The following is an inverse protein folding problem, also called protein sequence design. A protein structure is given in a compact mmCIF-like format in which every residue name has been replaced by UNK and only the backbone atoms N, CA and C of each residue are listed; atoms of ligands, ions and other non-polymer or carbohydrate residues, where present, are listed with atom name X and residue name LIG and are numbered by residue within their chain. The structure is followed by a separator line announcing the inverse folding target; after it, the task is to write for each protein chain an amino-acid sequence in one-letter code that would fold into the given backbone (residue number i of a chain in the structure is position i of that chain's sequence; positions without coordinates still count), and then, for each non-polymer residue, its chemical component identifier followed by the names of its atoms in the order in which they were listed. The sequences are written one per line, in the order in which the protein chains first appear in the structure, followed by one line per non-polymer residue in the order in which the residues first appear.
data_IF_547240245246
#
_entry.id   IF_547240245246
#
_cell.length_a   1.000
_cell.length_b   1.000
_cell.length_c   1.000
_cell.angle_alpha   90.00
_cell.angle_beta   90.00
_cell.angle_gamma   90.00
#
_symmetry.space_group_name_H-M   'P 1'
#
loop_
_entity.id
_entity.type
_entity.pdbx_description
1 polymer ?
#
# COMPACT_ATOMS: atom_id res chain seq x y z
N UNK A 1 21.52 -27.32 60.23
CA UNK A 1 21.02 -25.83 60.06
C UNK A 1 22.36 -25.42 59.22
N UNK A 2 21.43 -24.92 58.37
CA UNK A 2 22.07 -24.12 57.39
C UNK A 2 23.96 -24.18 56.72
N UNK A 3 24.39 -24.19 55.69
CA UNK A 3 23.55 -23.09 54.38
C UNK A 3 23.69 -23.98 53.26
N UNK A 4 22.49 -24.28 52.25
CA UNK A 4 22.61 -24.61 51.00
C UNK A 4 22.89 -23.05 50.29
N UNK A 5 24.15 -22.77 50.12
CA UNK A 5 24.99 -21.52 49.77
C UNK A 5 26.05 -21.53 48.71
N UNK A 6 26.25 -22.33 48.09
CA UNK A 6 27.44 -22.67 47.08
C UNK A 6 26.73 -23.01 45.42
N UNK A 7 25.22 -22.84 45.11
CA UNK A 7 24.84 -23.04 43.70
C UNK A 7 24.07 -22.58 43.45
N UNK A 8 24.10 -21.03 43.98
CA UNK A 8 23.31 -20.21 43.11
C UNK A 8 23.80 -18.71 42.79
N UNK A 9 25.16 -19.11 42.11
CA UNK A 9 25.83 -17.97 41.30
C UNK A 9 26.48 -18.28 40.15
N UNK A 10 25.26 -19.08 38.99
CA UNK A 10 25.64 -19.59 38.16
C UNK A 10 24.17 -19.24 37.38
N UNK A 11 23.02 -18.76 37.16
CA UNK A 11 22.00 -18.61 37.03
C UNK A 11 21.66 -17.07 36.59
N UNK A 12 22.35 -15.92 36.57
CA UNK A 12 21.95 -14.75 36.34
C UNK A 12 23.18 -13.88 35.48
N UNK A 13 23.18 -14.88 34.43
CA UNK A 13 23.65 -13.96 33.15
C UNK A 13 23.58 -14.40 31.65
N UNK A 14 22.13 -14.60 31.64
CA UNK A 14 21.74 -14.93 30.21
C UNK A 14 20.41 -14.68 30.39
N UNK A 15 20.18 -13.16 29.79
CA UNK A 15 19.30 -12.22 29.60
C UNK A 15 19.38 -11.25 28.95
N UNK A 16 20.65 -11.26 28.13
CA UNK A 16 21.08 -10.25 27.03
C UNK A 16 20.50 -10.43 26.01
N UNK A 17 19.34 -10.72 25.46
CA UNK A 17 19.20 -11.73 24.60
C UNK A 17 18.30 -10.25 23.89
N UNK A 18 18.82 -9.50 22.74
CA UNK A 18 18.43 -8.89 21.68
C UNK A 18 17.25 -8.29 22.03
N UNK A 19 17.25 -7.02 22.33
CA UNK A 19 16.96 -5.98 22.12
C UNK A 19 17.24 -4.97 20.83
N UNK A 20 17.53 -5.84 19.77
CA UNK A 20 17.54 -5.00 18.49
C UNK A 20 15.91 -5.41 18.08
N UNK A 21 15.12 -4.35 18.43
CA UNK A 21 13.65 -3.50 17.91
C UNK A 21 14.37 -3.49 16.25
N UNK A 22 14.24 -4.89 15.70
CA UNK A 22 14.63 -4.53 13.86
C UNK A 22 13.12 -3.30 14.05
N UNK A 23 13.66 -2.00 13.45
CA UNK A 23 12.75 -1.02 13.27
C UNK A 23 12.40 -1.73 11.53
N UNK A 24 11.20 -2.62 11.53
CA UNK A 24 10.85 -2.48 10.40
C UNK A 24 10.89 -1.29 9.40
N UNK A 25 12.32 -1.25 8.92
CA UNK A 25 12.37 0.39 7.70
C UNK A 25 11.33 -0.33 6.32
N UNK A 26 10.27 0.67 6.41
CA UNK A 26 9.60 0.11 5.38
C UNK A 26 10.15 0.89 3.86
N UNK A 27 10.72 1.06 3.02
CA UNK A 27 10.69 1.79 1.94
C UNK A 27 9.37 2.01 1.05
N UNK A 28 9.05 2.98 1.37
CA UNK A 28 7.75 3.62 0.81
C UNK A 28 7.90 3.89 -0.46
N UNK A 29 9.44 5.08 -1.25
CA UNK A 29 9.35 4.62 -2.33
C UNK A 29 9.17 3.54 -3.31
N UNK A 30 10.06 2.53 -2.57
CA UNK A 30 9.82 1.47 -3.60
C UNK A 30 8.54 0.64 -3.33
N UNK A 31 7.60 1.06 -2.54
CA UNK A 31 6.45 0.04 -2.12
C UNK A 31 5.47 1.16 -3.09
N UNK A 32 5.47 2.16 -2.91
CA UNK A 32 4.87 2.62 -3.99
C UNK A 32 4.98 2.86 -5.83
N UNK A 33 6.58 2.52 -6.05
CA UNK A 33 6.77 2.45 -7.78
C UNK A 33 6.63 0.76 -7.77
N UNK A 34 6.33 -0.09 -6.75
CA UNK A 34 6.64 -1.48 -7.08
C UNK A 34 4.13 -1.53 -7.33
N UNK A 35 3.53 -1.16 -6.44
CA UNK A 35 2.68 -1.07 -6.58
C UNK A 35 1.93 -0.43 -7.74
N UNK A 36 2.46 0.70 -7.97
CA UNK A 36 2.22 1.77 -9.39
C UNK A 36 2.42 0.76 -10.64
N UNK A 37 3.49 -0.25 -10.52
CA UNK A 37 3.91 -1.24 -11.85
C UNK A 37 2.54 -2.35 -11.80
N UNK A 38 2.92 -3.05 -10.55
CA UNK A 38 1.76 -4.13 -10.58
C UNK A 38 -0.05 -3.16 -11.22
N UNK A 39 -0.51 -2.43 -10.73
CA UNK A 39 -1.80 -1.44 -10.96
C UNK A 39 -1.80 -1.57 -13.07
N UNK A 40 -0.70 -0.64 -13.03
CA UNK A 40 -0.43 -0.81 -14.60
C UNK A 40 -0.57 -2.14 -15.57
N UNK A 41 0.36 -2.59 -14.58
CA UNK A 41 -0.17 -4.35 -15.33
C UNK A 41 -1.73 -4.72 -15.73
N UNK A 42 -1.94 -4.93 -14.46
CA UNK A 42 -3.40 -4.72 -14.02
C UNK A 42 -3.86 -4.63 -15.13
N UNK A 43 -4.24 -3.40 -15.39
CA UNK A 43 -4.93 -2.70 -16.38
C UNK A 43 -4.71 -3.14 -17.62
N UNK A 44 -3.94 -2.98 -18.05
CA UNK A 44 -2.91 -3.27 -19.12
C UNK A 44 -3.22 -4.43 -19.30
N UNK A 45 -3.70 -5.71 -18.57
CA UNK A 45 -3.81 -6.63 -18.88
C UNK A 45 -5.16 -7.53 -18.99
N UNK A 46 -6.17 -6.67 -18.38
CA UNK A 46 -7.49 -6.82 -17.62
C UNK A 46 -7.90 -7.72 -16.76
N UNK A 47 -6.64 -7.42 -15.67
CA UNK A 47 -6.17 -8.44 -14.70
C UNK A 47 -7.09 -8.19 -13.27
N UNK A 48 -8.20 -8.30 -13.07
CA UNK A 48 -9.79 -7.69 -12.46
C UNK A 48 -9.04 -8.08 -11.00
N UNK A 49 -9.09 -9.47 -10.94
CA UNK A 49 -8.23 -10.35 -9.53
C UNK A 49 -6.80 -9.84 -9.47
N UNK A 50 -6.17 -9.58 -9.89
CA UNK A 50 -5.01 -8.64 -9.67
C UNK A 50 -5.23 -7.75 -9.09
N UNK A 51 -5.86 -6.50 -9.60
CA UNK A 51 -6.31 -5.17 -9.39
C UNK A 51 -6.63 -5.50 -7.80
N UNK A 52 -8.16 -6.41 -7.72
CA UNK A 52 -8.63 -6.15 -6.72
C UNK A 52 -7.76 -6.83 -5.26
N UNK A 53 -6.59 -7.47 -5.65
CA UNK A 53 -5.73 -8.49 -4.86
C UNK A 53 -4.75 -7.25 -3.82
N UNK A 54 -4.62 -6.13 -4.76
CA UNK A 54 -4.30 -5.12 -3.95
C UNK A 54 -4.84 -4.08 -2.92
N UNK A 55 -6.34 -4.03 -3.26
CA UNK A 55 -7.28 -3.82 -2.37
C UNK A 55 -6.88 -4.45 -0.72
N UNK A 56 -7.03 -3.64 0.60
CA UNK A 56 -7.12 -4.09 1.47
C UNK A 56 -8.53 -4.71 2.12
N UNK A 57 -8.75 -5.66 3.10
CA UNK A 57 -9.78 -5.80 3.50
C UNK A 57 -10.93 -5.64 3.70
N UNK A 58 -10.34 -4.44 4.52
CA UNK A 58 -11.85 -3.20 4.97
C UNK A 58 -12.27 -2.39 3.47
N UNK A 59 -11.64 -2.02 2.84
CA UNK A 59 -12.76 -2.28 1.63
C UNK A 59 -13.20 -2.82 0.63
N UNK A 60 -12.38 -4.33 0.84
CA UNK A 60 -12.91 -5.19 0.01
C UNK A 60 -14.58 -5.74 0.55
N UNK A 61 -14.24 -5.45 2.05
CA UNK A 61 -15.63 -5.90 2.70
C UNK A 61 -16.78 -5.05 1.98
N UNK A 62 -16.49 -3.61 2.16
CA UNK A 62 -17.88 -2.91 2.22
C UNK A 62 -18.17 -1.95 0.97
N UNK A 63 -16.96 -2.39 -0.02
CA UNK A 63 -17.27 -1.84 -1.75
C UNK A 63 -17.42 -3.45 -2.43
N UNK A 64 -18.45 -2.84 -3.58
CA UNK A 64 -18.20 -4.37 -4.86
C UNK A 64 -17.20 -3.58 -6.12
N UNK A 65 -15.68 -3.68 -5.36
CA UNK A 65 -14.71 -4.12 -6.04
C UNK A 65 -14.64 -5.00 -7.36
N UNK A 66 -15.54 -6.08 -7.78
CA UNK A 66 -15.82 -6.40 -8.70
C UNK A 66 -16.10 -5.66 -9.85
N UNK A 67 -17.74 -4.81 -9.53
CA UNK A 67 -18.23 -3.61 -10.73
C UNK A 67 -17.66 -2.57 -10.21
N UNK A 68 -16.77 -2.29 -9.21
CA UNK A 68 -15.88 -0.82 -9.61
C UNK A 68 -14.75 -1.09 -10.65
N UNK A 69 -13.87 -2.19 -9.78
CA UNK A 69 -12.77 -2.46 -10.85
C UNK A 69 -13.20 -2.65 -12.58
N UNK A 70 -14.07 -3.67 -12.51
CA UNK A 70 -14.83 -3.55 -14.15
C UNK A 70 -15.15 -2.91 -14.35
N UNK A 71 -15.85 -1.34 -13.79
CA UNK A 71 -16.13 -0.06 -14.70
C UNK A 71 -14.96 0.90 -14.55
N UNK A 72 -13.67 0.53 -14.44
CA UNK A 72 -12.50 0.97 -14.56
C UNK A 72 -11.62 0.63 -15.54
N UNK A 73 -11.90 -0.52 -15.63
CA UNK A 73 -11.34 -1.46 -16.84
C UNK A 73 -11.85 -0.65 -17.88
N UNK A 74 -13.44 -0.39 -18.01
CA UNK A 74 -14.19 -0.17 -19.18
C UNK A 74 -13.67 1.11 -19.10
N UNK A 75 -13.14 2.45 -18.59
CA UNK A 75 -12.48 3.43 -18.48
C UNK A 75 -11.05 3.64 -19.14
N UNK A 76 -10.66 2.82 -18.77
CA UNK A 76 -9.14 2.53 -19.20
C UNK A 76 -8.94 2.04 -20.41
N UNK A 77 -8.66 3.24 -21.63
CA UNK A 77 -8.76 2.87 -22.84
C UNK A 77 -7.35 2.66 -23.35
N UNK A 78 -7.05 1.60 -23.78
CA UNK A 78 -5.93 1.14 -24.28
C UNK A 78 -4.65 0.71 -23.47
N UNK A 79 -3.50 0.58 -23.10
CA UNK A 79 -2.23 0.01 -22.79
C UNK A 79 -0.90 0.85 -22.32
N UNK A 80 -0.31 0.93 -21.13
CA UNK A 80 0.36 1.93 -20.77
C UNK A 80 1.61 1.67 -22.13
N UNK A 81 1.78 2.67 -22.42
CA UNK A 81 2.96 3.25 -23.33
C UNK A 81 3.90 3.76 -22.66
N UNK A 82 3.84 4.91 -21.98
CA UNK A 82 5.05 5.89 -21.20
C UNK A 82 3.96 6.30 -20.08
N UNK A 83 4.81 6.63 -19.01
CA UNK A 83 4.21 7.67 -18.09
C UNK A 83 5.28 8.83 -17.31
N UNK A 84 5.16 9.74 -16.99
CA UNK A 84 5.98 10.65 -16.22
C UNK A 84 6.99 9.85 -15.10
N UNK A 85 6.33 11.09 -13.96
CA UNK A 85 7.03 10.67 -12.57
C UNK A 85 5.67 9.65 -11.47
N UNK A 86 6.62 9.02 -11.00
CA UNK A 86 5.86 8.75 -10.10
C UNK A 86 5.73 9.74 -8.62
N UNK A 87 4.75 10.46 -8.12
CA UNK A 87 5.06 11.23 -7.37
C UNK A 87 4.76 10.53 -5.92
N UNK A 88 5.37 11.35 -4.67
CA UNK A 88 5.07 10.23 -3.78
C UNK A 88 5.20 11.20 -2.30
N UNK A 89 3.73 10.85 -1.96
CA UNK A 89 3.51 11.03 -0.97
C UNK A 89 2.91 10.65 0.74
N UNK A 90 2.99 10.87 1.74
CA UNK A 90 2.25 10.03 2.72
C UNK A 90 3.08 10.16 4.30
N UNK A 91 3.01 9.74 5.17
CA UNK A 91 3.28 10.10 6.68
C UNK A 91 3.06 8.76 7.18
N UNK A 92 4.02 8.65 8.71
CA UNK A 92 4.51 7.78 9.69
C UNK A 92 4.22 7.99 10.74
N UNK A 93 3.66 7.12 11.60
CA UNK A 93 3.68 7.34 13.26
C UNK A 93 4.05 6.43 13.98
N UNK A 94 5.21 7.24 15.13
CA UNK A 94 5.67 5.57 15.86
C UNK A 94 5.39 5.70 17.59
N UNK A 95 4.87 5.10 17.87
CA UNK A 95 4.94 4.83 19.59
C UNK A 95 6.02 3.96 19.99
N UNK A 96 6.30 4.13 21.25
CA UNK A 96 7.64 3.38 22.01
C UNK A 96 8.70 3.09 21.01
N UNK A 97 8.64 3.34 20.08
CA UNK A 97 9.73 3.32 19.01
C UNK A 97 9.85 2.18 17.74
N UNK A 98 8.23 2.16 17.70
CA UNK A 98 7.94 1.11 16.71
C UNK A 98 7.05 1.76 16.03
N UNK A 99 6.43 1.99 14.69
CA UNK A 99 5.92 2.32 13.55
C UNK A 99 4.60 1.48 14.12
N UNK A 100 3.73 2.61 14.05
CA UNK A 100 2.12 2.32 14.32
C UNK A 100 0.98 2.55 13.19
N UNK A 101 2.23 3.36 12.26
CA UNK A 101 1.29 3.98 11.18
C UNK A 101 2.29 3.80 10.24
N UNK A 102 2.31 3.64 9.19
CA UNK A 102 2.67 4.02 7.54
C UNK A 102 1.59 3.85 6.56
N UNK A 103 1.93 5.36 5.94
CA UNK A 103 0.56 5.54 4.97
C UNK A 103 1.51 6.31 3.49
N UNK A 104 1.04 5.64 2.29
CA UNK A 104 1.76 6.58 1.01
C UNK A 104 0.30 6.61 0.30
N UNK A 105 0.80 7.90 -0.04
CA UNK A 105 -0.45 8.02 -1.22
C UNK A 105 1.01 8.58 -2.33
N UNK A 106 0.27 8.10 -3.70
CA UNK A 106 1.06 8.66 -4.70
C UNK A 106 0.36 8.63 -6.16
N UNK A 107 0.57 9.69 -7.25
CA UNK A 107 0.03 9.50 -8.40
C UNK A 107 1.49 9.23 -9.49
N UNK A 108 0.11 8.68 -10.53
CA UNK A 108 0.97 7.88 -11.67
C UNK A 108 0.52 9.62 -12.63
N UNK A 109 2.15 10.59 -13.34
CA UNK A 109 1.36 11.31 -14.07
C UNK A 109 1.53 11.58 -15.23
N UNK A 110 0.94 11.79 -16.34
CA UNK A 110 1.12 11.69 -17.81
C UNK A 110 1.20 10.69 -18.10
N UNK A 111 0.35 9.49 -17.76
CA UNK A 111 0.35 8.34 -18.60
C UNK A 111 -0.44 8.36 -20.01
N UNK A 112 0.40 7.70 -20.86
CA UNK A 112 0.16 7.73 -22.41
C UNK A 112 -0.15 6.17 -22.34
N UNK A 113 -1.52 6.17 -23.36
CA UNK A 113 -1.91 4.89 -23.65
C UNK A 113 -1.11 4.75 -25.41
N UNK A 114 -1.69 3.89 -25.88
CA UNK A 114 -1.39 2.54 -26.87
C UNK A 114 -2.63 3.22 -28.10
N UNK A 115 -3.48 4.21 -27.62
CA UNK A 115 -5.31 4.59 -28.16
C UNK A 115 -4.98 6.02 -28.26
N UNK A 116 -3.52 6.96 -27.63
CA UNK A 116 -3.56 7.98 -27.49
C UNK A 116 -4.19 8.68 -26.50
N UNK A 117 -4.77 8.30 -25.04
CA UNK A 117 -5.56 8.71 -24.60
C UNK A 117 -4.23 9.26 -23.28
N UNK A 118 -4.83 10.20 -22.65
CA UNK A 118 -4.15 10.51 -21.35
C UNK A 118 -4.37 10.44 -20.12
N UNK A 119 -3.97 9.92 -19.10
CA UNK A 119 -4.51 9.37 -17.88
C UNK A 119 -3.35 10.06 -16.65
N UNK A 120 -4.44 10.20 -15.54
CA UNK A 120 -3.78 10.34 -13.72
C UNK A 120 -4.03 9.55 -13.12
N UNK A 121 -3.36 8.23 -12.73
CA UNK A 121 -4.24 7.56 -11.39
C UNK A 121 -3.27 8.07 -10.31
N UNK A 122 -4.24 7.85 -8.74
CA UNK A 122 -3.97 8.65 -7.67
C UNK A 122 -4.32 7.38 -6.86
N UNK A 123 -3.19 6.93 -5.88
CA UNK A 123 -3.54 5.96 -4.98
C UNK A 123 -3.57 6.48 -3.77
N UNK A 124 -4.02 5.69 -2.71
CA UNK A 124 -3.73 5.66 -1.31
C UNK A 124 -3.87 3.82 -0.74
N UNK A 125 -2.83 3.94 0.27
CA UNK A 125 -2.45 2.39 0.68
C UNK A 125 -1.66 2.93 1.73
N UNK A 126 -2.63 2.04 3.15
CA UNK A 126 -1.58 2.06 4.14
C UNK A 126 -0.49 0.53 4.11
N UNK A 127 0.84 1.04 4.28
CA UNK A 127 1.77 -0.38 4.46
C UNK A 127 1.50 -1.02 6.22
N UNK A 128 1.81 -0.16 7.06
CA UNK A 128 1.61 -0.49 8.39
C UNK A 128 0.35 0.45 9.15
N UNK A 129 -0.61 -0.74 9.73
CA UNK A 129 -1.61 -0.04 10.51
C UNK A 129 -2.06 -0.76 11.71
N UNK A 130 -1.87 -0.43 12.97
CA UNK A 130 -2.12 -0.78 14.17
C UNK A 130 -3.49 -0.85 14.54
N UNK A 131 -3.79 0.29 14.75
CA UNK A 131 -4.96 0.56 14.67
C UNK A 131 -6.51 -0.39 14.10
N UNK A 132 -5.88 -0.50 13.09
CA UNK A 132 -7.50 -1.39 12.28
C UNK A 132 -6.05 -2.01 11.13
N UNK A 133 -5.73 -3.12 11.49
CA UNK A 133 -5.15 -3.91 10.50
C UNK A 133 -5.49 -4.21 9.30
N UNK A 134 -6.87 -4.65 9.30
CA UNK A 134 -7.50 -4.70 7.92
C UNK A 134 -7.67 -3.50 6.87
N UNK A 135 -7.19 -2.32 7.20
CA UNK A 135 -6.75 -1.35 6.23
C UNK A 135 -5.26 -1.33 5.24
N UNK A 136 -4.53 -2.62 5.60
CA UNK A 136 -3.40 -2.65 5.52
C UNK A 136 -3.72 -3.24 3.60
N UNK A 137 -2.90 -2.55 3.06
CA UNK A 137 -2.95 -2.44 1.66
C UNK A 137 -3.83 -1.17 0.97
N UNK A 138 -3.94 -1.46 -0.60
CA UNK A 138 -4.80 -0.25 -1.29
C UNK A 138 -6.26 0.35 -0.45
N UNK A 139 -6.34 1.62 -0.58
CA UNK A 139 -7.75 2.22 0.30
C UNK A 139 -8.55 2.68 -0.75
N UNK A 140 -7.58 3.00 -1.63
CA UNK A 140 -7.96 4.06 -2.52
C UNK A 140 -7.09 3.92 -3.66
N UNK A 141 -8.05 4.16 -5.11
CA UNK A 141 -7.60 4.37 -6.48
C UNK A 141 -8.00 5.09 -7.35
N UNK A 142 -8.40 6.20 -8.07
CA UNK A 142 -8.66 6.73 -8.98
C UNK A 142 -8.35 6.67 -10.51
N UNK A 143 -8.69 6.92 -11.28
CA UNK A 143 -8.25 7.06 -12.72
C UNK A 143 -8.55 8.57 -12.99
N UNK A 144 -8.40 9.39 -13.91
CA UNK A 144 -8.77 10.99 -14.76
C UNK A 144 -8.37 10.91 -15.72
N UNK A 145 -9.32 11.08 -16.32
CA UNK A 145 -8.44 11.49 -18.01
C UNK A 145 -8.41 13.00 -18.00
N UNK A 146 -6.88 13.40 -18.70
CA UNK A 146 -6.61 14.49 -18.88
C UNK A 146 -7.03 15.33 -19.51
N UNK A 147 -8.43 15.08 -20.72
CA UNK A 147 -8.99 15.88 -21.48
C UNK A 147 -10.16 16.02 -21.18
N UNK A 148 -11.21 15.11 -20.55
CA UNK A 148 -12.72 15.45 -20.27
C UNK A 148 -12.46 16.16 -18.72
N UNK A 149 -11.25 15.66 -18.33
CA UNK A 149 -11.47 15.53 -16.46
C UNK A 149 -12.65 14.51 -16.12
N UNK A 150 -12.80 13.84 -16.51
CA UNK A 150 -13.66 12.69 -16.00
C UNK A 150 -12.92 11.69 -15.21
N UNK A 151 -13.54 11.54 -14.11
CA UNK A 151 -12.49 10.43 -13.11
C UNK A 151 -13.62 9.28 -12.63
N UNK A 152 -13.24 8.15 -12.40
CA UNK A 152 -13.53 6.95 -11.91
C UNK A 152 -12.99 6.70 -10.66
N UNK A 153 -13.46 6.39 -9.82
CA UNK A 153 -12.97 5.51 -8.37
C UNK A 153 -13.53 4.38 -7.98
N UNK A 154 -12.51 4.01 -7.02
CA UNK A 154 -12.41 2.25 -6.68
C UNK A 154 -12.12 2.68 -5.04
N UNK A 155 -12.60 1.91 -4.56
CA UNK A 155 -12.80 1.88 -3.05
C UNK A 155 -12.80 3.48 -2.17
N UNK A 156 -12.83 3.94 -0.90
CA UNK A 156 -12.38 5.32 -0.09
C UNK A 156 -11.51 5.41 0.59
N UNK A 157 -10.84 6.72 0.57
CA UNK A 157 -10.19 7.30 1.57
C UNK A 157 -10.32 6.87 3.20
N UNK A 158 -9.59 6.06 3.75
CA UNK A 158 -9.98 5.67 5.10
C UNK A 158 -8.95 6.48 5.49
N UNK A 159 -9.26 7.73 6.09
CA UNK A 159 -8.68 8.41 7.45
C UNK A 159 -9.18 8.32 8.74
#
# INVERSE_FOLDING_TARGET
MNKIFLSILALSFVLSLSGCNDIQSVNTRKASHDQAKEILRCLDEDDVEGLKSLFCEKVASSHDLDKEIAEAMDFYEGKSVSFGNIVVSGGDSMRDGEFVDIHIEYSIDNLETDEDMQYTIVTASYLVYKENPRCIGMTYMKIIDADTETEFQIGEHVW
#
